data_IF_254235852357
#
_entry.id   IF_254235852357
#
_cell.length_a   1.000
_cell.length_b   1.000
_cell.length_c   1.000
_cell.angle_alpha   90.00
_cell.angle_beta   90.00
_cell.angle_gamma   90.00
#
_symmetry.space_group_name_H-M   'P 1'
#
loop_
_entity.id
_entity.type
_entity.pdbx_description
1 polymer ?
#
# COMPACT_ATOMS: atom_id res chain seq x y z
N UNK A 1 25.68 -17.58 7.22
CA UNK A 1 26.71 -17.82 8.43
C UNK A 1 27.07 -18.89 8.87
N UNK A 2 26.15 -20.06 8.39
CA UNK A 2 26.26 -21.56 8.88
C UNK A 2 27.59 -22.25 7.47
N UNK A 3 27.32 -21.98 6.22
CA UNK A 3 28.34 -22.77 5.44
C UNK A 3 29.79 -22.58 5.47
N UNK A 4 29.85 -20.90 6.43
CA UNK A 4 31.83 -20.98 6.50
C UNK A 4 32.19 -21.49 7.77
N UNK A 5 31.25 -21.78 8.80
CA UNK A 5 31.28 -22.71 9.98
C UNK A 5 32.32 -24.21 9.52
N UNK A 6 31.16 -24.45 8.80
CA UNK A 6 31.45 -26.31 8.23
C UNK A 6 32.91 -26.59 7.47
N UNK A 7 33.42 -25.18 6.72
CA UNK A 7 34.01 -25.21 5.64
C UNK A 7 35.36 -25.22 6.84
N UNK A 8 35.19 -24.44 7.95
CA UNK A 8 36.52 -23.92 8.49
C UNK A 8 36.71 -25.47 9.54
N UNK A 9 35.76 -26.14 9.92
CA UNK A 9 35.48 -27.15 10.81
C UNK A 9 35.93 -28.74 10.30
N UNK A 10 35.03 -28.99 8.95
CA UNK A 10 35.65 -30.13 8.64
C UNK A 10 36.25 -29.88 6.77
N UNK A 11 37.27 -28.55 6.98
CA UNK A 11 38.22 -29.00 5.90
C UNK A 11 37.14 -29.55 4.17
N UNK A 12 35.84 -30.05 4.12
CA UNK A 12 34.76 -30.26 2.72
C UNK A 12 33.55 -29.82 3.18
N UNK A 13 33.17 -29.89 2.11
CA UNK A 13 31.72 -29.52 2.10
C UNK A 13 31.07 -30.34 1.24
N UNK A 14 29.86 -31.08 1.54
CA UNK A 14 28.83 -31.94 0.52
C UNK A 14 27.82 -31.06 -0.31
N UNK A 15 28.00 -30.51 -1.39
CA UNK A 15 26.88 -29.97 -1.47
C UNK A 15 25.34 -31.24 -2.23
N UNK A 16 24.39 -30.61 -1.74
CA UNK A 16 23.17 -30.89 -1.70
C UNK A 16 22.33 -30.89 -3.32
N UNK A 17 22.74 -31.99 -3.83
CA UNK A 17 21.94 -32.08 -5.55
C UNK A 17 20.61 -31.27 -5.40
N UNK A 18 19.69 -30.94 -4.48
CA UNK A 18 18.89 -30.84 -4.19
C UNK A 18 18.80 -29.03 -4.66
N UNK A 19 19.98 -28.55 -4.50
CA UNK A 19 20.09 -27.16 -4.44
C UNK A 19 20.55 -26.93 -5.74
N UNK A 20 20.89 -27.81 -6.98
CA UNK A 20 20.84 -27.61 -7.76
C UNK A 20 19.20 -27.90 -8.64
N UNK A 21 18.20 -28.68 -8.46
CA UNK A 21 17.42 -29.12 -9.04
C UNK A 21 16.25 -27.71 -9.13
N UNK A 22 16.04 -27.56 -10.42
CA UNK A 22 15.30 -26.23 -10.76
C UNK A 22 13.85 -26.43 -10.49
N UNK A 23 12.97 -27.89 -10.10
CA UNK A 23 11.60 -27.85 -10.09
C UNK A 23 11.58 -27.70 -8.56
N UNK A 24 12.67 -27.18 -7.61
CA UNK A 24 12.38 -26.00 -6.66
C UNK A 24 12.22 -24.67 -6.90
N UNK A 25 11.27 -23.90 -6.59
CA UNK A 25 11.40 -22.39 -6.74
C UNK A 25 12.60 -21.85 -5.74
N UNK A 26 13.17 -22.25 -4.79
CA UNK A 26 14.44 -21.70 -4.13
C UNK A 26 15.49 -22.12 -5.15
N UNK A 27 15.65 -22.45 -5.99
CA UNK A 27 16.63 -23.14 -6.78
C UNK A 27 16.88 -22.12 -8.06
N UNK A 28 15.47 -22.12 -8.64
CA UNK A 28 14.65 -21.01 -10.08
C UNK A 28 15.28 -19.77 -9.03
N UNK A 29 15.08 -19.28 -7.80
CA UNK A 29 14.72 -17.69 -7.50
C UNK A 29 16.84 -17.42 -7.29
N UNK A 30 17.65 -18.28 -6.96
CA UNK A 30 19.18 -18.55 -7.10
C UNK A 30 19.78 -18.39 -8.53
N UNK A 31 19.45 -18.99 -9.28
CA UNK A 31 19.61 -19.12 -10.78
C UNK A 31 19.97 -17.88 -11.16
N UNK A 32 17.99 -17.08 -11.18
CA UNK A 32 17.62 -15.71 -11.83
C UNK A 32 18.48 -14.18 -10.74
N UNK A 33 18.60 -14.49 -9.44
CA UNK A 33 19.32 -13.34 -9.08
C UNK A 33 20.89 -13.51 -9.57
N UNK A 34 21.86 -14.45 -10.06
CA UNK A 34 22.70 -15.00 -10.59
C UNK A 34 22.70 -14.56 -11.44
N UNK A 35 22.20 -14.79 -12.39
CA UNK A 35 21.94 -14.33 -14.27
C UNK A 35 21.53 -12.72 -14.14
N UNK A 36 20.52 -12.16 -13.40
CA UNK A 36 20.34 -10.72 -13.15
C UNK A 36 21.98 -10.18 -12.37
N UNK A 37 23.07 -10.36 -11.84
CA UNK A 37 23.99 -9.80 -11.48
C UNK A 37 24.71 -9.98 -12.47
N UNK A 38 24.91 -11.16 -13.45
CA UNK A 38 25.96 -10.72 -14.55
C UNK A 38 25.14 -9.45 -15.96
N UNK A 39 24.07 -8.93 -15.55
CA UNK A 39 23.56 -8.35 -16.02
C UNK A 39 23.58 -7.15 -15.82
N UNK A 40 24.50 -7.12 -14.27
CA UNK A 40 24.88 -5.90 -13.68
C UNK A 40 23.99 -5.07 -12.77
N UNK A 41 22.70 -6.16 -12.25
CA UNK A 41 21.56 -5.57 -10.91
C UNK A 41 22.24 -6.64 -10.12
N UNK A 42 22.88 -5.79 -9.38
CA UNK A 42 23.72 -6.43 -7.88
C UNK A 42 22.87 -6.37 -6.77
N UNK A 43 22.90 -6.81 -5.80
CA UNK A 43 22.61 -7.04 -4.18
C UNK A 43 22.09 -5.31 -3.35
N UNK A 44 23.49 -4.58 -3.81
CA UNK A 44 23.82 -2.96 -3.70
C UNK A 44 22.43 -1.95 -4.43
N UNK A 45 22.57 -2.33 -5.68
CA UNK A 45 21.80 -1.74 -6.12
C UNK A 45 20.36 -1.79 -5.97
N UNK A 46 19.76 -3.20 -6.08
CA UNK A 46 18.44 -3.67 -5.30
C UNK A 46 18.19 -2.91 -3.63
N UNK A 47 19.27 -3.38 -3.32
CA UNK A 47 19.09 -2.45 -1.73
C UNK A 47 18.67 -1.17 -1.75
N UNK A 48 19.48 -0.37 -2.47
CA UNK A 48 19.49 0.93 -2.53
C UNK A 48 17.92 1.46 -3.62
N UNK A 49 17.56 0.50 -4.24
CA UNK A 49 16.24 1.14 -4.79
C UNK A 49 15.30 0.78 -3.66
N UNK A 50 14.80 -0.91 -3.01
CA UNK A 50 14.46 -0.61 -1.71
C UNK A 50 14.23 0.36 -0.77
N UNK A 51 15.38 0.93 -0.44
CA UNK A 51 16.01 2.42 0.40
C UNK A 51 15.14 2.84 0.33
N UNK A 52 15.23 3.55 -1.22
CA UNK A 52 14.28 4.59 -2.20
C UNK A 52 13.17 4.97 -2.28
N UNK A 53 12.74 3.60 -2.21
CA UNK A 53 11.10 3.10 -2.21
C UNK A 53 10.29 3.54 -0.87
N UNK A 54 11.14 2.93 -0.33
CA UNK A 54 10.64 2.71 1.55
C UNK A 54 10.87 4.25 1.74
N UNK A 55 11.71 5.19 1.33
CA UNK A 55 11.95 6.68 2.10
C UNK A 55 10.58 7.60 1.12
N UNK A 56 10.44 7.60 -0.12
CA UNK A 56 9.40 7.95 -0.68
C UNK A 56 8.08 7.44 -0.10
N UNK A 57 7.73 5.79 -0.28
CA UNK A 57 6.87 5.63 0.93
C UNK A 57 6.28 6.39 2.08
N UNK A 58 7.21 6.68 2.89
CA UNK A 58 7.39 7.27 4.38
C UNK A 58 6.79 8.94 3.91
N UNK A 59 7.53 9.38 3.23
CA UNK A 59 6.95 10.63 2.78
C UNK A 59 5.75 10.75 2.37
N UNK A 60 4.91 9.99 1.42
CA UNK A 60 3.86 10.39 1.26
C UNK A 60 2.35 9.56 2.45
N UNK A 61 2.87 8.46 3.28
CA UNK A 61 2.39 8.67 4.58
C UNK A 61 1.97 9.46 5.52
N UNK A 62 3.68 10.72 5.64
CA UNK A 62 3.23 11.77 6.47
C UNK A 62 2.57 12.90 5.69
N UNK A 63 2.32 13.16 4.37
CA UNK A 63 1.24 13.56 3.88
C UNK A 63 -0.03 12.83 4.23
N UNK A 64 -0.56 12.08 3.82
CA UNK A 64 -1.37 11.24 4.28
C UNK A 64 -1.91 11.48 5.62
N UNK A 65 -1.32 11.06 6.84
CA UNK A 65 -1.57 11.34 8.18
C UNK A 65 -1.68 12.72 8.36
N UNK A 66 -1.55 13.67 8.25
CA UNK A 66 -1.00 15.30 7.89
C UNK A 66 -2.90 15.42 6.96
N UNK A 67 -3.17 15.18 6.10
CA UNK A 67 -4.10 15.14 4.96
C UNK A 67 -5.85 14.80 5.89
N UNK A 68 -5.39 13.77 6.42
CA UNK A 68 -6.50 13.10 7.40
C UNK A 68 -6.92 14.13 8.81
N UNK A 69 -5.43 14.37 9.59
CA UNK A 69 -5.87 15.39 10.83
C UNK A 69 -6.46 16.48 10.62
N UNK A 70 -5.87 17.21 9.29
CA UNK A 70 -6.25 18.31 8.93
C UNK A 70 -7.62 18.71 8.22
N UNK A 71 -8.10 17.65 7.46
CA UNK A 71 -9.26 17.69 6.93
C UNK A 71 -9.91 16.82 6.64
N UNK A 72 -9.90 16.15 7.94
CA UNK A 72 -11.20 14.70 8.13
C UNK A 72 -11.10 15.18 9.66
N UNK A 73 -13.00 15.25 9.91
CA UNK A 73 -13.19 15.15 11.35
C UNK A 73 -14.03 14.11 11.64
N UNK A 74 -13.67 12.91 12.67
CA UNK A 74 -14.53 11.81 12.86
C UNK A 74 -15.47 11.85 14.25
N UNK A 75 -16.73 11.89 13.87
CA UNK A 75 -17.86 11.97 14.68
C UNK A 75 -17.87 10.29 15.42
N UNK A 76 -17.63 10.28 16.82
CA UNK A 76 -17.75 9.07 17.63
C UNK A 76 -19.04 8.48 17.78
N UNK A 77 -19.88 9.75 18.09
CA UNK A 77 -21.27 9.28 18.46
C UNK A 77 -21.79 8.47 16.79
N UNK A 78 -22.06 9.16 15.85
CA UNK A 78 -22.54 9.06 14.41
C UNK A 78 -21.56 7.79 13.55
N UNK A 79 -20.01 7.45 14.14
CA UNK A 79 -19.47 6.64 13.14
C UNK A 79 -19.27 7.48 11.97
N UNK A 80 -19.31 8.88 11.99
CA UNK A 80 -19.08 8.95 10.63
C UNK A 80 -17.79 10.05 10.48
N UNK A 81 -17.48 9.71 9.23
CA UNK A 81 -16.27 11.00 8.79
C UNK A 81 -16.97 12.13 8.34
N UNK A 82 -16.17 13.02 8.38
CA UNK A 82 -16.82 14.43 7.89
C UNK A 82 -15.35 15.13 6.81
N UNK A 83 -15.40 14.78 5.50
CA UNK A 83 -14.47 15.33 5.16
C UNK A 83 -14.38 16.79 4.12
N UNK A 84 -13.84 17.79 4.29
CA UNK A 84 -13.87 19.17 3.48
C UNK A 84 -13.33 19.01 2.79
N UNK A 85 -13.31 20.54 2.04
CA UNK A 85 -12.97 20.64 0.82
C UNK A 85 -12.03 20.03 0.13
N UNK A 86 -10.88 20.85 1.08
CA UNK A 86 -9.41 20.65 1.33
C UNK A 86 -8.58 19.15 1.26
N UNK A 87 -9.54 18.29 1.97
CA UNK A 87 -9.17 16.96 1.53
C UNK A 87 -9.24 16.25 0.23
N UNK A 88 -9.32 16.80 -0.89
CA UNK A 88 -9.68 15.95 -2.41
C UNK A 88 -8.49 17.52 -3.12
N UNK A 89 -7.86 18.56 -2.35
CA UNK A 89 -6.80 19.49 -2.93
C UNK A 89 -5.41 19.13 -2.54
N UNK A 90 -5.24 17.83 -2.72
CA UNK A 90 -4.01 17.13 -2.53
C UNK A 90 -3.42 16.23 -3.32
N UNK A 91 -2.16 15.79 -3.76
CA UNK A 91 -1.72 15.14 -4.94
C UNK A 91 -1.96 13.75 -4.89
N UNK A 92 -2.61 13.11 -6.18
CA UNK A 92 -3.70 11.74 -6.14
C UNK A 92 -3.44 10.77 -4.98
N UNK A 93 -1.77 10.58 -4.84
CA UNK A 93 -1.65 9.55 -4.65
C UNK A 93 -2.09 9.76 -2.39
N UNK A 94 -1.79 11.15 -2.28
CA UNK A 94 -2.17 11.20 -1.16
C UNK A 94 -3.88 11.28 -0.62
N UNK A 95 -4.35 11.88 -1.83
CA UNK A 95 -6.09 11.47 -1.67
C UNK A 95 -6.45 10.56 -1.59
N UNK A 96 -5.87 9.33 -2.54
CA UNK A 96 -6.09 7.83 -2.81
C UNK A 96 -5.80 7.02 -1.82
N UNK A 97 -4.99 7.63 -0.19
CA UNK A 97 -4.59 6.67 0.54
C UNK A 97 -5.35 7.06 1.17
N UNK A 98 -5.51 8.71 1.72
CA UNK A 98 -6.14 9.04 3.09
C UNK A 98 -8.00 8.54 2.86
N UNK A 99 -8.44 8.72 1.53
CA UNK A 99 -9.60 8.32 1.08
C UNK A 99 -9.61 6.89 1.93
N UNK A 100 -8.85 5.49 1.27
CA UNK A 100 -8.70 4.27 1.33
C UNK A 100 -8.32 4.23 2.94
N UNK A 101 -7.68 4.95 3.70
CA UNK A 101 -7.85 4.45 5.10
C UNK A 101 -8.89 5.47 5.74
N UNK A 102 -9.94 6.19 5.64
CA UNK A 102 -11.06 6.70 6.11
C UNK A 102 -12.21 5.49 5.58
N UNK A 103 -12.37 5.29 4.25
CA UNK A 103 -13.01 4.11 3.62
C UNK A 103 -13.13 2.87 4.94
N UNK A 104 -12.11 2.08 4.78
CA UNK A 104 -11.21 0.89 6.07
C UNK A 104 -11.37 1.53 7.40
N UNK A 105 -11.67 2.58 7.71
CA UNK A 105 -12.02 2.60 9.39
C UNK A 105 -13.46 2.47 9.57
N UNK A 106 -14.20 3.19 8.67
CA UNK A 106 -15.61 3.39 9.05
C UNK A 106 -16.08 2.19 8.69
N UNK A 107 -15.65 1.58 7.56
CA UNK A 107 -16.26 -0.31 7.23
C UNK A 107 -15.48 -1.31 8.30
N UNK A 108 -15.26 -0.90 9.27
CA UNK A 108 -14.26 -2.05 10.24
C UNK A 108 -13.90 -3.19 9.17
N UNK A 109 -13.57 -2.66 7.63
CA UNK A 109 -13.22 -4.31 6.95
C UNK A 109 -11.74 -4.50 6.83
N UNK A 110 -11.68 -5.76 7.14
CA UNK A 110 -9.97 -6.32 6.58
C UNK A 110 -9.15 -5.17 5.77
N UNK A 111 -9.84 -5.55 4.82
CA UNK A 111 -8.94 -5.00 3.68
C UNK A 111 -9.64 -3.99 3.19
N UNK A 112 -9.27 -2.30 2.49
CA UNK A 112 -10.03 -1.29 1.80
C UNK A 112 -10.63 -1.82 0.57
N UNK A 113 -11.48 -1.28 -0.06
CA UNK A 113 -11.99 -1.41 -1.55
C UNK A 113 -10.86 -1.56 -2.85
N UNK A 114 -10.99 -1.84 -3.48
CA UNK A 114 -10.55 -2.53 -4.74
C UNK A 114 -9.95 -0.97 -5.29
N UNK A 115 -8.65 -0.34 -5.54
CA UNK A 115 -8.36 0.18 -6.61
C UNK A 115 -8.96 1.52 -7.37
N UNK A 116 -9.37 0.16 -8.17
CA UNK A 116 -10.04 0.82 -9.79
C UNK A 116 -11.39 1.52 -8.91
N UNK A 117 -12.21 0.89 -7.63
CA UNK A 117 -13.16 1.77 -7.31
C UNK A 117 -12.84 2.91 -6.48
N UNK A 118 -11.72 3.13 -5.99
CA UNK A 118 -11.79 4.18 -5.01
C UNK A 118 -11.61 5.25 -6.16
N UNK A 119 -10.51 5.13 -7.12
CA UNK A 119 -10.21 6.22 -7.94
C UNK A 119 -11.30 6.39 -8.80
N UNK A 120 -12.52 5.91 -9.02
CA UNK A 120 -13.77 6.06 -9.58
C UNK A 120 -14.62 6.47 -9.10
N UNK A 121 -14.46 7.04 -7.21
CA UNK A 121 -15.16 7.29 -6.75
C UNK A 121 -14.68 8.46 -6.18
N UNK A 122 -13.45 8.70 -6.49
CA UNK A 122 -13.19 10.08 -6.03
C UNK A 122 -13.46 10.99 -7.06
N UNK A 123 -13.35 10.42 -8.85
CA UNK A 123 -13.89 11.29 -10.18
C UNK A 123 -15.55 11.62 -9.73
N UNK A 124 -16.00 10.69 -9.30
CA UNK A 124 -17.70 11.27 -8.85
C UNK A 124 -17.99 12.13 -7.69
N UNK A 125 -16.92 12.01 -6.92
CA UNK A 125 -16.46 13.34 -5.99
C UNK A 125 -17.05 14.67 -6.27
N UNK A 126 -16.03 14.65 -7.26
CA UNK A 126 -15.53 15.68 -8.64
C UNK A 126 -16.91 16.39 -8.94
N UNK A 127 -17.59 15.05 -9.77
CA UNK A 127 -18.07 15.73 -10.48
C UNK A 127 -19.76 16.63 -9.61
N UNK A 128 -20.25 17.12 -10.18
CA UNK A 128 -22.07 17.65 -9.70
C UNK A 128 -22.81 16.37 -9.75
N UNK A 129 -22.88 15.59 -10.69
CA UNK A 129 -23.80 14.48 -11.07
C UNK A 129 -23.98 13.53 -9.91
N UNK A 130 -23.10 13.22 -9.25
CA UNK A 130 -23.57 12.52 -8.15
C UNK A 130 -23.68 12.76 -6.37
N UNK A 131 -25.11 13.20 -5.72
CA UNK A 131 -24.82 13.14 -4.76
C UNK A 131 -25.03 12.01 -3.28
N UNK A 132 -24.85 10.91 -3.85
CA UNK A 132 -25.17 9.61 -3.33
C UNK A 132 -24.41 8.65 -3.30
N UNK A 133 -23.66 8.04 -3.07
CA UNK A 133 -22.90 6.26 -3.39
C UNK A 133 -23.04 5.09 -2.89
N UNK A 134 -22.62 4.26 -2.27
CA UNK A 134 -22.04 3.12 -1.69
C UNK A 134 -20.47 2.63 -2.12
N UNK A 135 -19.57 2.34 -1.32
CA UNK A 135 -18.44 2.11 -1.68
C UNK A 135 -17.89 1.03 -0.65
N UNK A 136 -17.25 -0.29 -0.89
CA UNK A 136 -17.22 -0.65 0.41
C UNK A 136 -17.45 -0.59 2.18
N UNK A 137 -18.84 -0.76 1.76
CA UNK A 137 -19.69 -1.63 2.77
C UNK A 137 -19.65 0.49 4.01
N UNK A 138 -19.61 1.46 3.18
CA UNK A 138 -19.66 2.91 3.31
C UNK A 138 -20.76 3.63 2.64
N UNK A 139 -21.58 3.93 2.98
CA UNK A 139 -22.20 5.64 2.00
C UNK A 139 -21.26 6.74 1.90
N UNK A 140 -21.56 7.34 0.81
CA UNK A 140 -20.32 8.52 0.77
C UNK A 140 -21.51 9.22 -0.15
N UNK A 141 -21.77 10.58 0.70
CA UNK A 141 -22.52 11.84 0.35
C UNK A 141 -21.81 13.09 0.34
N UNK A 142 -22.41 13.40 -0.73
CA UNK A 142 -21.90 14.80 -0.95
C UNK A 142 -22.60 16.48 -0.58
N UNK A 143 -22.73 16.48 0.78
CA UNK A 143 -23.33 18.09 0.86
C UNK A 143 -22.59 18.93 0.91
N UNK A 144 -23.02 20.26 -0.07
CA UNK A 144 -22.09 21.23 -0.72
C UNK A 144 -20.60 20.71 -1.14
N UNK A 145 -19.71 21.35 -0.25
CA UNK A 145 -18.27 21.36 -0.07
C UNK A 145 -17.35 20.12 0.73
N UNK A 146 -18.49 19.37 1.46
CA UNK A 146 -18.22 18.34 2.29
C UNK A 146 -18.72 17.02 1.76
N UNK A 147 -17.98 16.24 2.63
CA UNK A 147 -18.29 14.62 1.92
C UNK A 147 -18.60 13.75 3.48
N UNK A 148 -19.56 13.23 3.78
CA UNK A 148 -19.96 12.65 4.47
C UNK A 148 -19.78 11.02 4.45
N UNK A 149 -18.82 10.12 4.73
CA UNK A 149 -18.99 8.62 4.95
C UNK A 149 -18.91 8.23 6.29
N UNK A 150 -20.22 7.50 6.11
CA UNK A 150 -21.26 6.89 7.18
C UNK A 150 -21.12 5.21 6.85
N UNK A 151 -21.26 4.37 7.91
CA UNK A 151 -21.17 3.04 7.63
C UNK A 151 -22.69 2.61 6.57
N UNK A 152 -22.18 1.85 6.07
CA UNK A 152 -23.42 1.07 5.33
C UNK A 152 -24.38 -0.58 6.26
N UNK A 153 -25.49 0.30 6.90
CA UNK A 153 -25.87 -0.75 7.65
C UNK A 153 -26.03 -2.67 7.10
#
# INVERSE_FOLDING_TARGET
MLFRSSKNVFKFFIEDPSNQNLNFQRSRIRKLIFDLNKEGLDKKKLDLTIRNLKSSNNSINFYVTKNIQDNAKFLKQENTYILNKFFFNQSQEVIFRSFSTVLKKISSRYYPPRGKSITDSILKINSTKYKKFTLGGCYVEKINETILITKEN
#
